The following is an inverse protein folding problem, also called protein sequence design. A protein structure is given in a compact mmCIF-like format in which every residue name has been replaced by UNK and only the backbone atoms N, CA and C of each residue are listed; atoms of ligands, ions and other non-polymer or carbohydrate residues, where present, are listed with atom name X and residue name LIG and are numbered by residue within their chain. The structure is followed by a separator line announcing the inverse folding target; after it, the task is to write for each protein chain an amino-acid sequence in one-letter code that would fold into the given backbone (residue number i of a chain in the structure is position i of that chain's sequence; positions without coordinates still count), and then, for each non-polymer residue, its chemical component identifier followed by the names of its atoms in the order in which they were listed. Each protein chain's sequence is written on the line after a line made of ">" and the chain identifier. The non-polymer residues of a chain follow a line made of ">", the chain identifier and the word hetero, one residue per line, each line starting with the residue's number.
data_IF_228168061028
#
_entry.id   IF_228168061028
#
_cell.length_a   1.000
_cell.length_b   1.000
_cell.length_c   1.000
_cell.angle_alpha   90.00
_cell.angle_beta   90.00
_cell.angle_gamma   90.00
#
_symmetry.space_group_name_H-M   'P 1'
#
loop_
_entity.id
_entity.type
_entity.pdbx_description
1 polymer ?
#
# COMPACT_ATOMS: atom_id res chain seq x y z
N UNK A 1 -18.59 21.73 -22.01
CA UNK A 1 -18.22 21.72 -20.43
C UNK A 1 -17.08 20.48 -20.29
N UNK A 2 -17.12 19.85 -20.55
CA UNK A 2 -15.85 18.32 -20.34
C UNK A 2 -14.68 18.80 -20.74
N UNK A 3 -14.40 19.16 -21.72
CA UNK A 3 -13.50 19.79 -22.45
C UNK A 3 -12.40 20.71 -21.93
N UNK A 4 -13.54 22.14 -21.96
CA UNK A 4 -13.00 23.18 -21.03
C UNK A 4 -12.41 23.28 -19.72
N UNK A 5 -13.53 22.23 -18.60
CA UNK A 5 -13.05 21.53 -17.43
C UNK A 5 -11.33 21.05 -17.70
N UNK A 6 -11.32 20.05 -18.66
CA UNK A 6 -9.97 19.53 -18.83
C UNK A 6 -8.55 20.31 -19.00
N UNK A 7 -9.01 21.69 -20.22
CA UNK A 7 -8.51 22.42 -20.22
C UNK A 7 -7.68 23.57 -19.00
N UNK A 8 -8.80 23.80 -18.50
CA UNK A 8 -8.34 24.49 -17.07
C UNK A 8 -8.12 23.59 -16.34
N UNK A 9 -7.92 22.56 -16.38
CA UNK A 9 -7.11 21.89 -14.93
C UNK A 9 -5.37 21.53 -15.08
N UNK A 10 -5.64 21.32 -16.29
CA UNK A 10 -3.93 21.04 -17.07
C UNK A 10 -3.35 22.75 -17.39
N UNK A 11 -3.90 23.47 -17.59
CA UNK A 11 -3.25 25.14 -17.75
C UNK A 11 -2.31 24.83 -19.05
N UNK A 12 -2.15 24.02 -19.76
CA UNK A 12 -1.39 24.07 -21.01
C UNK A 12 -1.70 24.74 -22.08
N UNK A 13 -0.57 25.26 -22.72
CA UNK A 13 -0.60 26.47 -23.63
C UNK A 13 -0.65 25.54 -25.11
N UNK A 14 -1.48 26.20 -25.98
CA UNK A 14 -2.01 25.52 -27.12
C UNK A 14 -0.48 25.59 -27.97
N UNK A 15 -0.46 24.34 -28.61
CA UNK A 15 0.49 24.25 -29.93
C UNK A 15 0.93 25.03 -30.56
N UNK A 16 0.06 25.74 -31.37
CA UNK A 16 0.28 26.73 -32.29
C UNK A 16 0.83 28.06 -31.36
N UNK A 17 1.07 28.11 -30.35
CA UNK A 17 1.62 29.33 -29.48
C UNK A 17 2.77 29.06 -28.71
N UNK A 18 3.57 27.54 -28.33
CA UNK A 18 4.18 27.33 -27.83
C UNK A 18 5.96 27.90 -28.22
N UNK A 19 5.94 28.73 -29.39
CA UNK A 19 6.89 29.48 -29.87
C UNK A 19 6.84 30.29 -28.59
N UNK A 20 5.91 30.88 -28.20
CA UNK A 20 5.85 31.96 -27.50
C UNK A 20 6.38 31.95 -25.96
N UNK A 21 6.28 30.88 -25.14
CA UNK A 21 7.12 30.32 -23.97
C UNK A 21 8.04 29.09 -24.54
N UNK A 22 9.05 29.45 -25.19
CA UNK A 22 9.98 28.74 -25.64
C UNK A 22 11.66 29.04 -25.20
N UNK A 23 11.82 28.44 -24.42
CA UNK A 23 13.11 28.86 -23.46
C UNK A 23 14.58 29.16 -24.20
N UNK A 24 14.90 30.17 -23.96
CA UNK A 24 16.13 30.29 -24.93
C UNK A 24 17.44 29.30 -24.34
N UNK A 25 17.98 28.85 -25.10
CA UNK A 25 18.44 27.78 -25.75
C UNK A 25 18.54 26.05 -26.12
N UNK A 26 19.52 25.70 -26.31
CA UNK A 26 19.61 24.37 -27.45
C UNK A 26 20.55 23.71 -26.46
N UNK A 27 19.89 22.22 -26.26
CA UNK A 27 20.26 21.44 -25.80
C UNK A 27 20.63 20.02 -26.58
N UNK A 28 20.83 19.34 -27.36
CA UNK A 28 21.81 18.57 -27.96
C UNK A 28 20.37 18.47 -29.03
N UNK A 29 20.06 19.21 -29.59
CA UNK A 29 18.71 19.12 -30.43
C UNK A 29 17.01 19.08 -29.92
N UNK A 30 17.41 19.54 -28.55
CA UNK A 30 16.25 19.49 -27.11
C UNK A 30 15.92 21.22 -26.51
N UNK A 31 14.82 21.30 -27.12
CA UNK A 31 14.41 22.72 -26.20
C UNK A 31 13.15 22.44 -25.49
N UNK A 32 13.23 23.36 -25.02
CA UNK A 32 12.53 23.09 -23.48
C UNK A 32 10.99 24.31 -23.37
N UNK A 33 10.23 23.86 -23.04
CA UNK A 33 9.12 25.11 -23.08
C UNK A 33 9.08 25.47 -21.32
N UNK A 34 8.61 27.22 -21.01
CA UNK A 34 8.59 27.45 -19.55
C UNK A 34 6.93 26.75 -19.70
N UNK A 35 6.26 25.98 -19.10
CA UNK A 35 5.49 26.02 -18.80
C UNK A 35 4.92 26.21 -17.31
N UNK A 36 3.81 26.77 -17.23
CA UNK A 36 2.93 26.43 -15.91
C UNK A 36 2.84 25.14 -15.43
N UNK A 37 3.29 24.52 -14.19
CA UNK A 37 3.00 23.22 -13.96
C UNK A 37 1.37 23.25 -13.78
N UNK A 38 0.70 22.35 -13.96
CA UNK A 38 -1.02 21.90 -13.85
C UNK A 38 -1.58 22.08 -12.53
N UNK A 39 -2.73 22.55 -12.74
CA UNK A 39 -3.17 23.27 -11.69
C UNK A 39 -3.48 22.09 -10.65
N UNK A 40 -3.91 20.91 -11.22
CA UNK A 40 -4.49 19.57 -10.50
C UNK A 40 -2.92 18.77 -9.58
N UNK A 41 -1.76 19.04 -10.23
CA UNK A 41 -0.39 18.95 -9.91
C UNK A 41 0.09 19.59 -8.91
N UNK A 42 -0.11 20.66 -8.83
CA UNK A 42 0.09 21.51 -7.65
C UNK A 42 -0.83 21.41 -6.43
N UNK A 43 -1.69 21.15 -7.00
CA UNK A 43 -3.43 20.89 -5.62
C UNK A 43 -2.14 19.23 -5.10
N UNK A 44 -2.45 18.43 -5.94
CA UNK A 44 -1.36 17.14 -5.46
C UNK A 44 -0.45 17.45 -4.65
N UNK A 45 0.42 18.28 -4.73
CA UNK A 45 1.67 18.51 -4.18
C UNK A 45 0.98 19.20 -2.58
N UNK A 46 0.49 20.27 -2.34
CA UNK A 46 -0.16 20.34 -1.05
C UNK A 46 -1.19 19.86 -0.26
N UNK A 47 -1.56 18.77 -1.08
CA UNK A 47 -2.02 17.61 -0.40
C UNK A 47 -1.28 16.72 0.55
N UNK A 48 -0.37 15.91 -0.39
CA UNK A 48 0.87 15.80 0.30
C UNK A 48 1.20 16.17 1.34
N UNK A 49 1.98 17.72 1.03
CA UNK A 49 2.61 18.04 2.42
C UNK A 49 1.34 18.30 3.54
N UNK A 50 0.49 18.37 4.11
CA UNK A 50 -0.91 18.49 4.50
C UNK A 50 -0.93 17.00 4.91
N UNK A 51 -1.24 16.07 4.21
CA UNK A 51 -0.83 14.77 4.81
C UNK A 51 -0.05 14.37 5.54
N UNK A 52 1.33 14.67 5.38
CA UNK A 52 2.56 14.83 5.84
C UNK A 52 2.68 15.04 7.07
N UNK A 53 2.46 16.37 7.46
CA UNK A 53 1.70 17.32 8.82
C UNK A 53 1.14 17.06 9.79
N UNK A 54 -0.07 16.07 8.94
CA UNK A 54 -1.39 15.57 9.78
C UNK A 54 -0.57 14.02 10.20
N UNK A 55 0.24 13.47 9.47
CA UNK A 55 1.08 12.20 10.47
C UNK A 55 1.63 12.71 11.22
N UNK A 56 2.38 13.10 11.18
CA UNK A 56 2.92 13.68 12.07
C UNK A 56 2.81 14.16 13.24
N UNK A 57 1.99 14.37 13.54
CA UNK A 57 0.95 15.09 14.31
C UNK A 57 0.02 14.20 14.71
N UNK A 58 -0.47 13.27 14.32
CA UNK A 58 -1.58 12.22 14.67
C UNK A 58 -0.27 11.38 15.30
N UNK A 59 0.46 10.78 14.89
CA UNK A 59 1.41 9.54 15.39
C UNK A 59 2.41 9.59 16.31
N UNK A 60 3.23 10.72 15.95
CA UNK A 60 4.36 11.72 16.36
C UNK A 60 4.25 12.45 17.58
N UNK A 61 3.23 13.24 17.20
CA UNK A 61 3.48 14.53 18.74
C UNK A 61 2.26 14.13 19.43
N UNK A 62 0.95 14.18 18.93
CA UNK A 62 -0.26 13.93 20.10
C UNK A 62 -0.48 12.26 20.34
N UNK A 63 0.32 11.38 19.87
CA UNK A 63 0.23 10.17 20.03
C UNK A 63 -1.26 9.12 20.20
N UNK A 64 -1.90 9.99 18.86
CA UNK A 64 -3.35 9.20 19.03
C UNK A 64 -3.12 7.93 18.33
N UNK A 65 -2.43 7.73 17.06
CA UNK A 65 -2.36 6.06 16.39
C UNK A 65 -1.08 5.56 17.51
N UNK A 66 -1.46 4.19 16.87
CA UNK A 66 -0.22 3.14 17.57
C UNK A 66 1.15 3.75 16.35
N UNK A 67 1.87 3.10 16.66
CA UNK A 67 3.51 3.65 16.08
C UNK A 67 2.94 2.04 15.78
N UNK A 68 4.10 1.40 14.70
CA UNK A 68 4.48 -0.23 14.49
C UNK A 68 4.62 -1.45 15.44
N UNK A 69 5.40 -0.92 16.55
CA UNK A 69 5.53 -1.72 18.32
C UNK A 69 4.83 -2.14 18.56
N UNK A 70 3.78 -0.83 18.94
CA UNK A 70 2.77 -0.72 19.50
C UNK A 70 1.55 -1.62 18.69
N UNK A 71 1.03 -1.33 17.38
CA UNK A 71 0.31 -2.32 16.79
C UNK A 71 0.78 -3.62 16.49
N UNK A 72 2.15 -4.17 16.41
CA UNK A 72 2.38 -5.34 16.43
C UNK A 72 1.78 -6.19 17.30
N UNK A 73 2.68 -5.69 18.77
CA UNK A 73 2.28 -6.29 19.86
C UNK A 73 0.85 -6.67 20.15
N UNK A 74 -0.12 -5.44 20.07
CA UNK A 74 -1.76 -5.77 19.68
C UNK A 74 -1.70 -7.25 19.03
N UNK A 75 -1.80 -7.06 18.04
CA UNK A 75 -1.65 -8.22 17.26
C UNK A 75 -1.24 -9.53 17.36
N UNK A 76 -0.30 -9.42 18.16
CA UNK A 76 0.38 -10.65 18.67
C UNK A 76 -0.12 -10.76 20.09
N UNK A 77 -0.83 -10.32 20.55
CA UNK A 77 -1.60 -10.09 21.72
C UNK A 77 -3.18 -11.45 21.23
N UNK A 78 -3.69 -10.54 20.61
CA UNK A 78 -4.80 -10.84 19.68
C UNK A 78 -4.72 -12.73 19.08
N UNK A 79 -3.20 -12.58 18.69
CA UNK A 79 -3.16 -14.18 17.77
C UNK A 79 -2.82 -14.85 18.91
N UNK A 80 -2.11 -14.79 19.91
CA UNK A 80 -1.75 -15.48 21.38
C UNK A 80 -3.43 -15.83 22.00
N UNK A 81 -4.17 -14.97 22.04
CA UNK A 81 -5.25 -15.05 22.86
C UNK A 81 -6.35 -16.52 22.09
N UNK A 82 -6.41 -16.16 20.43
CA UNK A 82 -6.67 -16.79 19.45
C UNK A 82 -6.17 -18.07 19.17
N UNK A 83 -4.50 -18.66 19.59
CA UNK A 83 -3.79 -19.56 19.52
C UNK A 83 -4.24 -20.78 20.90
N UNK A 84 -4.39 -19.97 21.74
CA UNK A 84 -5.04 -20.25 23.43
C UNK A 84 -6.13 -20.93 23.43
N UNK A 85 -6.95 -20.18 23.11
CA UNK A 85 -8.38 -20.70 22.41
C UNK A 85 -8.70 -22.04 21.97
N UNK A 86 -7.89 -21.88 20.64
CA UNK A 86 -7.57 -23.40 20.06
C UNK A 86 -6.78 -25.06 20.66
N UNK A 87 -5.75 -24.09 20.93
CA UNK A 87 -5.31 -25.45 22.14
C UNK A 87 -6.38 -25.50 23.24
N UNK A 88 -6.91 -25.02 24.09
CA UNK A 88 -7.90 -25.26 24.71
C UNK A 88 -8.97 -26.32 24.04
N UNK A 89 -9.10 -26.59 22.77
CA UNK A 89 -9.71 -27.49 22.65
C UNK A 89 -9.54 -28.72 22.31
N UNK A 90 -9.52 -29.53 21.15
CA UNK A 90 -9.24 -30.81 21.00
C UNK A 90 -7.85 -30.87 20.25
N UNK A 91 -7.25 -29.47 19.93
CA UNK A 91 -5.69 -29.18 19.26
C UNK A 91 -4.70 -29.31 20.41
N UNK A 92 -4.47 -28.60 21.62
CA UNK A 92 -3.62 -28.98 22.35
C UNK A 92 -3.21 -30.62 23.02
N UNK A 93 -3.81 -31.44 22.56
CA UNK A 93 -3.90 -33.26 22.36
C UNK A 93 -2.84 -33.37 21.49
N UNK A 94 -2.75 -32.50 20.00
CA UNK A 94 -1.85 -33.29 18.98
C UNK A 94 -0.58 -32.90 19.16
N UNK A 95 0.17 -33.49 19.16
CA UNK A 95 2.05 -33.38 18.57
C UNK A 95 2.57 -34.49 18.33
N UNK A 96 3.72 -34.32 17.53
CA UNK A 96 4.94 -35.40 17.10
C UNK A 96 4.66 -36.80 17.41
N UNK A 97 4.15 -37.03 18.99
CA UNK A 97 4.07 -38.34 19.62
C UNK A 97 2.29 -38.87 19.40
N UNK A 98 1.41 -38.02 19.53
CA UNK A 98 -0.31 -38.16 19.52
C UNK A 98 -0.82 -38.11 18.19
N UNK A 99 -0.19 -37.54 16.93
CA UNK A 99 -0.45 -37.43 15.82
C UNK A 99 -0.96 -39.38 15.01
N UNK A 100 -1.90 -39.27 14.65
CA UNK A 100 -2.33 -40.48 14.16
C UNK A 100 -2.45 -40.28 12.27
N UNK A 101 -1.84 -41.49 11.97
CA UNK A 101 -1.71 -40.96 10.29
C UNK A 101 -3.28 -41.10 9.94
N UNK A 102 -3.88 -40.39 9.10
CA UNK A 102 -4.61 -39.88 7.89
C UNK A 102 -4.36 -40.81 6.78
N UNK A 103 -5.01 -41.81 6.72
CA UNK A 103 -5.06 -42.62 5.25
C UNK A 103 -5.78 -42.38 4.51
N UNK A 104 -6.87 -42.02 4.33
CA UNK A 104 -8.46 -41.92 4.03
C UNK A 104 -8.37 -41.37 2.65
N UNK A 105 -8.47 -41.32 1.24
CA UNK A 105 -8.16 -41.15 -0.02
C UNK A 105 -8.24 -39.07 -0.06
N UNK A 106 -9.76 -38.74 0.78
CA UNK A 106 -10.18 -37.46 0.74
C UNK A 106 -9.26 -36.96 1.37
N UNK A 107 -8.62 -37.35 2.61
CA UNK A 107 -7.65 -36.83 3.83
C UNK A 107 -5.89 -36.46 2.87
N UNK A 108 -6.07 -37.70 1.92
CA UNK A 108 -4.57 -36.89 1.94
C UNK A 108 -4.49 -36.36 0.80
N UNK A 109 -6.11 -36.67 0.40
CA UNK A 109 -6.21 -35.29 -1.43
C UNK A 109 -5.64 -33.60 -0.83
N UNK A 110 -6.51 -33.34 0.46
CA UNK A 110 -6.34 -32.44 0.98
C UNK A 110 -4.96 -32.01 1.80
N UNK A 111 -4.43 -33.09 2.08
CA UNK A 111 -3.12 -32.91 2.65
C UNK A 111 -1.97 -32.51 1.70
N UNK A 112 -2.06 -33.18 0.22
CA UNK A 112 -1.57 -32.81 -0.79
C UNK A 112 -1.60 -31.51 -1.34
N UNK A 113 -2.74 -31.32 -1.62
CA UNK A 113 -3.05 -29.59 -1.95
C UNK A 113 -2.25 -28.64 -0.83
N UNK A 114 -2.85 -28.72 0.26
CA UNK A 114 -2.47 -27.87 1.69
C UNK A 114 -0.45 -28.21 1.60
N UNK A 115 -0.08 -29.20 1.50
CA UNK A 115 1.42 -29.35 1.40
C UNK A 115 2.03 -28.35 0.48
N UNK A 116 1.59 -28.34 -0.64
CA UNK A 116 2.32 -27.76 -2.16
C UNK A 116 1.49 -26.22 -2.35
N UNK A 117 1.09 -25.90 -1.52
CA UNK A 117 0.67 -24.62 -0.96
C UNK A 117 1.23 -23.76 -0.39
N UNK A 118 1.67 -24.54 0.96
CA UNK A 118 1.84 -24.12 2.17
C UNK A 118 4.06 -24.21 2.12
N UNK A 119 4.24 -25.61 1.78
CA UNK A 119 5.37 -26.24 2.62
C UNK A 119 6.36 -26.66 1.14
N UNK A 120 5.96 -27.08 0.09
CA UNK A 120 6.97 -27.12 -1.15
C UNK A 120 7.81 -26.37 -1.87
N UNK A 121 7.62 -25.06 -1.49
CA UNK A 121 8.43 -24.07 -1.69
C UNK A 121 9.46 -24.00 -0.74
#
# INVERSE_FOLDING_TARGET
>A
MAKDFISNINNAVPVEEEAKILLEGEHDGIRELDNALPTWWSYLFVICVISGIGYILYYHTFGIGDLQTADYEKEVAIAKAKKAKLLATKYAKINENTVAALTEPTHLSTGKELYLGKCAS
#
